data_IF_991556881421
#
_entry.id   IF_991556881421
#
_cell.length_a   1.000
_cell.length_b   1.000
_cell.length_c   1.000
_cell.angle_alpha   90.00
_cell.angle_beta   90.00
_cell.angle_gamma   90.00
#
_symmetry.space_group_name_H-M   'P 1'
#
loop_
_entity.id
_entity.type
_entity.pdbx_description
1 polymer ?
#
# COMPACT_ATOMS: atom_id res chain seq x y z
N UNK A 1 10.97 2.21 22.55
CA UNK A 1 10.37 1.25 21.03
C UNK A 1 9.82 0.30 21.02
N UNK A 2 9.42 0.28 19.83
CA UNK A 2 8.17 -0.88 19.25
C UNK A 2 9.34 -1.61 18.87
N UNK A 3 8.79 -2.95 19.25
CA UNK A 3 9.62 -4.39 19.37
C UNK A 3 9.58 -4.58 17.79
N UNK A 4 10.58 -5.83 17.03
CA UNK A 4 10.43 -6.06 15.74
C UNK A 4 8.91 -6.12 15.44
N UNK A 5 8.24 -6.83 16.09
CA UNK A 5 6.87 -7.19 15.70
C UNK A 5 6.15 -6.12 15.89
N UNK A 6 6.18 -4.88 16.39
CA UNK A 6 5.75 -3.84 16.45
C UNK A 6 6.01 -2.87 15.15
N UNK A 7 7.15 -2.83 15.11
CA UNK A 7 7.30 -2.29 13.99
C UNK A 7 6.88 -2.96 12.37
N UNK A 8 6.87 -4.53 12.46
CA UNK A 8 5.95 -4.76 11.49
C UNK A 8 5.12 -4.48 11.12
N UNK A 9 3.97 -4.35 12.38
CA UNK A 9 2.74 -4.41 11.94
C UNK A 9 2.27 -2.76 11.72
N UNK A 10 3.55 -2.53 12.22
CA UNK A 10 3.02 -0.19 11.57
C UNK A 10 3.26 -0.39 10.27
N UNK A 11 4.56 -0.78 9.65
CA UNK A 11 4.57 -1.00 8.09
C UNK A 11 3.04 -1.76 7.81
N UNK A 12 2.70 -3.09 7.86
CA UNK A 12 1.59 -3.27 7.33
C UNK A 12 0.52 -2.33 7.27
N UNK A 13 0.27 -1.48 8.51
CA UNK A 13 -0.89 -0.67 8.72
C UNK A 13 -0.61 0.45 7.88
N UNK A 14 0.49 0.86 7.71
CA UNK A 14 0.90 1.89 7.03
C UNK A 14 0.47 1.85 5.34
N UNK A 15 0.98 0.41 4.93
CA UNK A 15 0.82 0.17 3.52
C UNK A 15 -0.64 0.14 3.59
N UNK A 16 -1.30 -0.06 4.34
CA UNK A 16 -2.66 -0.67 4.36
C UNK A 16 -3.76 0.94 3.99
N UNK A 17 -2.75 1.52 5.23
CA UNK A 17 -3.77 2.68 4.37
C UNK A 17 -3.04 3.73 3.77
N UNK A 18 -2.00 3.77 2.99
CA UNK A 18 -1.62 3.99 2.06
C UNK A 18 -2.54 3.55 1.30
N UNK A 19 -3.28 2.39 1.15
CA UNK A 19 -3.86 2.04 0.05
C UNK A 19 -5.02 2.22 -0.07
N UNK A 20 -5.75 2.37 1.26
CA UNK A 20 -6.70 2.79 1.09
C UNK A 20 -7.01 4.76 0.67
N UNK A 21 -6.28 5.34 1.15
CA UNK A 21 -6.31 6.58 0.64
C UNK A 21 -5.95 6.78 -0.55
N UNK A 22 -5.36 6.05 -1.47
CA UNK A 22 -4.79 5.68 -2.55
C UNK A 22 -6.29 5.98 -3.67
N UNK A 23 -6.43 4.56 -3.26
CA UNK A 23 -7.99 4.10 -3.77
C UNK A 23 -9.17 5.46 -3.20
N UNK A 24 -9.31 5.85 -2.18
CA UNK A 24 -10.28 6.47 -2.33
C UNK A 24 -10.41 7.88 -3.27
N UNK A 25 -8.75 8.64 -3.29
CA UNK A 25 -8.47 9.72 -3.72
C UNK A 25 -8.57 9.67 -5.21
N UNK A 26 -8.66 8.20 -5.67
CA UNK A 26 -8.36 7.69 -7.71
C UNK A 26 -9.96 7.54 -7.64
N UNK A 27 -10.98 7.61 -6.94
CA UNK A 27 -12.68 7.17 -7.29
C UNK A 27 -12.77 5.88 -7.52
N UNK A 28 -12.21 4.52 -6.71
CA UNK A 28 -12.19 3.78 -6.91
C UNK A 28 -13.59 2.94 -6.69
N UNK A 29 -14.21 4.09 -5.52
CA UNK A 29 -15.37 3.56 -5.25
C UNK A 29 -16.56 4.18 -6.05
N UNK A 30 -15.94 5.17 -6.89
CA UNK A 30 -17.07 6.11 -7.39
C UNK A 30 -17.84 5.64 -8.56
N UNK A 31 -19.37 5.29 -9.05
CA UNK A 31 -20.22 4.69 -9.84
C UNK A 31 -19.65 5.15 -11.50
N UNK A 32 -18.80 6.22 -11.55
CA UNK A 32 -18.50 6.49 -12.70
C UNK A 32 -17.05 5.81 -13.46
N UNK A 33 -16.91 5.13 -14.74
CA UNK A 33 -16.42 4.61 -15.20
C UNK A 33 -14.55 5.59 -15.00
N UNK A 34 -14.27 4.87 -14.89
CA UNK A 34 -12.34 4.99 -13.90
C UNK A 34 -11.93 5.46 -15.40
N UNK A 35 -11.16 6.64 -15.82
CA UNK A 35 -10.23 6.38 -16.76
C UNK A 35 -9.15 5.57 -17.11
N UNK A 36 -8.73 4.91 -18.16
CA UNK A 36 -8.09 4.28 -18.50
C UNK A 36 -6.40 4.25 -17.24
N UNK A 37 -6.42 5.77 -17.73
CA UNK A 37 -4.90 6.18 -16.93
C UNK A 37 -5.34 6.17 -15.86
N UNK A 38 -6.24 6.35 -14.70
CA UNK A 38 -6.32 5.98 -13.34
C UNK A 38 -6.27 4.77 -13.16
N UNK A 39 -6.70 3.66 -13.96
CA UNK A 39 -7.03 1.92 -13.85
C UNK A 39 -5.52 1.57 -14.06
N UNK A 40 -4.47 2.19 -14.93
CA UNK A 40 -2.94 2.09 -15.38
C UNK A 40 -2.29 2.39 -13.81
N UNK A 41 -2.61 3.32 -13.71
CA UNK A 41 -2.09 4.51 -12.54
C UNK A 41 -1.99 3.59 -11.14
N UNK A 42 -3.55 3.10 -10.85
CA UNK A 42 -3.55 2.58 -9.43
C UNK A 42 -3.21 0.93 -9.50
N UNK A 43 -3.00 0.43 -10.53
CA UNK A 43 -2.44 -0.75 -10.87
C UNK A 43 -1.32 -0.82 -10.42
N UNK A 44 -0.45 0.37 -11.12
CA UNK A 44 1.48 0.43 -10.69
C UNK A 44 1.59 0.78 -9.27
N UNK A 45 0.50 1.88 -8.82
CA UNK A 45 0.71 1.94 -7.09
C UNK A 45 0.21 1.00 -6.57
N UNK A 46 -0.42 -0.16 -6.96
CA UNK A 46 -0.47 -1.54 -6.16
C UNK A 46 0.51 -2.39 -6.47
N UNK A 47 0.91 -2.25 -7.14
CA UNK A 47 2.12 -3.29 -7.37
C UNK A 47 3.71 -2.82 -6.28
N UNK A 48 3.60 -1.65 -6.74
CA UNK A 48 4.72 -0.53 -5.57
C UNK A 48 4.34 -0.95 -4.02
N UNK A 49 3.43 -0.79 -3.34
CA UNK A 49 2.47 -0.87 -2.26
C UNK A 49 2.94 -2.33 -1.74
N UNK A 50 2.83 -3.29 -2.61
CA UNK A 50 2.94 -4.73 -2.38
C UNK A 50 4.68 -5.02 -2.30
N UNK A 51 5.87 -4.52 -2.95
CA UNK A 51 7.18 -4.05 -3.51
C UNK A 51 7.51 -4.25 -1.81
N UNK A 52 7.08 -2.46 -1.26
CA UNK A 52 7.33 -2.34 -0.02
C UNK A 52 7.27 -3.12 1.18
N UNK A 53 6.06 -3.22 0.99
CA UNK A 53 5.26 -4.58 2.30
C UNK A 53 6.35 -5.65 2.05
N UNK A 54 6.96 -6.20 1.11
CA UNK A 54 7.49 -7.34 0.60
C UNK A 54 8.91 -7.18 1.64
N UNK A 55 9.73 -5.76 1.11
CA UNK A 55 11.26 -5.48 1.31
C UNK A 55 11.16 -4.97 2.82
N UNK A 56 9.55 -4.23 3.20
CA UNK A 56 9.91 -3.82 4.24
C UNK A 56 9.86 -5.67 5.74
N UNK A 57 9.16 -6.70 5.40
CA UNK A 57 8.85 -7.45 6.23
C UNK A 57 10.14 -8.37 5.84
N UNK A 58 10.93 -8.23 5.01
CA UNK A 58 12.11 -8.50 4.78
C UNK A 58 13.13 -8.19 5.32
N UNK A 59 13.53 -7.30 5.69
CA UNK A 59 14.20 -6.39 6.79
C UNK A 59 13.63 -6.07 7.76
N UNK A 60 13.03 -6.00 8.24
CA UNK A 60 12.29 -6.09 9.68
C UNK A 60 12.68 -8.08 10.31
N UNK A 61 12.72 -8.91 9.38
CA UNK A 61 12.83 -10.30 9.96
C UNK A 61 14.61 -10.67 9.79
N UNK A 62 15.42 -10.00 9.05
CA UNK A 62 16.66 -9.90 9.27
C UNK A 62 17.61 -9.22 10.32
N UNK A 63 17.11 -7.57 9.98
CA UNK A 63 17.44 -6.85 11.08
C UNK A 63 17.18 -7.06 11.96
#
# INVERSE_FOLDING_TARGET
MLGKLGIFITILVLVLLFYLVIAFGAGAFSKGKLKPETKKYLKSVNILLVIVALVGSVLVLFL
#
